data_IF_771062121258
#
_entry.id   IF_771062121258
#
_cell.length_a   1.000
_cell.length_b   1.000
_cell.length_c   1.000
_cell.angle_alpha   90.00
_cell.angle_beta   90.00
_cell.angle_gamma   90.00
#
_symmetry.space_group_name_H-M   'P 1'
#
loop_
_entity.id
_entity.type
_entity.pdbx_description
1 polymer ?
#
# COMPACT_ATOMS: atom_id res chain seq x y z
N UNK A 1 1.96 26.87 -9.80
CA UNK A 1 3.16 25.92 -10.25
C UNK A 1 2.65 24.60 -10.04
N UNK A 2 2.57 23.82 -11.28
CA UNK A 2 2.19 22.20 -11.35
C UNK A 2 3.30 21.55 -9.97
N UNK A 3 2.73 21.15 -8.52
CA UNK A 3 3.26 20.04 -7.98
C UNK A 3 4.20 19.04 -8.97
N UNK A 4 5.72 18.92 -8.81
CA UNK A 4 5.97 17.41 -9.08
C UNK A 4 6.78 16.56 -8.40
N UNK A 5 6.39 15.48 -8.39
CA UNK A 5 7.03 14.31 -7.26
C UNK A 5 7.14 13.25 -7.43
N UNK A 6 8.19 12.06 -6.70
CA UNK A 6 8.62 10.86 -7.22
C UNK A 6 7.44 10.02 -6.18
N UNK A 7 7.04 8.64 -6.60
CA UNK A 7 6.41 8.12 -5.88
C UNK A 7 7.29 6.94 -6.25
N UNK A 8 7.50 6.08 -4.84
CA UNK A 8 8.07 4.89 -4.49
C UNK A 8 7.51 3.53 -4.31
N UNK A 9 6.72 2.45 -4.23
CA UNK A 9 6.10 1.90 -3.86
C UNK A 9 6.91 1.50 -2.55
N UNK A 10 5.81 0.54 -1.31
CA UNK A 10 6.13 0.90 0.41
C UNK A 10 6.79 -0.98 0.34
N UNK A 11 8.28 -0.45 0.74
CA UNK A 11 8.61 -2.02 1.19
C UNK A 11 8.37 -2.22 2.29
N UNK A 12 7.61 -1.31 3.06
CA UNK A 12 6.76 -2.33 4.60
C UNK A 12 5.87 -3.20 4.24
N UNK A 13 5.44 -2.64 2.95
CA UNK A 13 3.92 -4.22 2.22
C UNK A 13 4.27 -5.31 1.75
N UNK A 14 5.84 -5.43 1.77
CA UNK A 14 6.68 -6.38 1.03
C UNK A 14 6.65 -7.63 2.36
N UNK A 15 6.56 -9.20 2.14
CA UNK A 15 6.27 -9.64 2.79
C UNK A 15 7.43 -10.53 2.25
N UNK A 16 8.39 -11.45 3.73
CA UNK A 16 9.31 -12.42 3.61
C UNK A 16 8.34 -14.22 3.37
N UNK A 17 7.34 -13.85 3.92
CA UNK A 17 6.57 -15.42 3.46
C UNK A 17 5.67 -14.77 2.24
N UNK A 18 5.96 -15.65 1.01
CA UNK A 18 5.09 -16.32 0.41
C UNK A 18 5.63 -14.76 -0.77
N UNK A 19 7.12 -15.20 -0.85
CA UNK A 19 7.65 -14.04 -1.37
C UNK A 19 7.80 -13.42 -2.63
N UNK A 20 7.03 -14.55 -3.15
CA UNK A 20 6.43 -13.97 -5.08
C UNK A 20 4.91 -13.39 -4.89
N UNK A 21 4.46 -13.39 -4.53
CA UNK A 21 3.10 -12.21 -4.15
C UNK A 21 3.51 -11.03 -3.85
N UNK A 22 4.69 -10.46 -3.65
CA UNK A 22 5.10 -9.02 -3.59
C UNK A 22 4.95 -7.98 -4.94
N UNK A 23 5.36 -9.48 -5.71
CA UNK A 23 5.14 -8.31 -7.90
C UNK A 23 3.25 -7.84 -7.61
N UNK A 24 2.61 -8.85 -6.90
CA UNK A 24 1.24 -8.70 -6.83
C UNK A 24 1.04 -7.31 -6.44
N UNK A 25 1.56 -7.56 -5.01
CA UNK A 25 1.47 -6.07 -3.91
C UNK A 25 2.38 -4.81 -4.73
N UNK A 26 3.69 -4.71 -5.36
CA UNK A 26 4.24 -3.34 -6.20
C UNK A 26 3.13 -3.22 -6.95
N UNK A 27 2.77 -4.29 -7.95
CA UNK A 27 2.09 -3.63 -9.53
C UNK A 27 0.38 -2.96 -8.80
N UNK A 28 -0.11 -3.27 -7.63
CA UNK A 28 -1.25 -2.38 -7.41
C UNK A 28 -0.91 -1.25 -6.66
N UNK A 29 0.44 -1.00 -6.16
CA UNK A 29 1.09 -0.07 -5.36
C UNK A 29 1.14 1.24 -6.40
N UNK A 30 1.64 0.60 -7.59
CA UNK A 30 2.44 1.26 -8.82
C UNK A 30 1.24 1.34 -9.76
N UNK A 31 -0.23 1.00 -10.26
CA UNK A 31 -1.15 1.36 -10.65
C UNK A 31 -1.87 2.18 -9.62
N UNK A 32 -2.14 2.35 -8.38
CA UNK A 32 -2.11 3.38 -7.71
C UNK A 32 -1.60 4.53 -7.28
N UNK A 33 -0.31 4.81 -7.86
CA UNK A 33 0.78 5.97 -8.29
C UNK A 33 0.35 6.41 -9.57
N UNK A 34 0.00 5.40 -10.43
CA UNK A 34 0.06 5.80 -11.67
C UNK A 34 -1.55 6.63 -12.01
N UNK A 35 -2.49 6.03 -11.12
CA UNK A 35 -3.70 7.00 -10.97
C UNK A 35 -3.56 8.50 -10.19
N UNK A 36 -2.80 8.36 -9.18
CA UNK A 36 -2.49 9.38 -8.63
C UNK A 36 -1.29 10.59 -9.64
N UNK A 37 -1.61 10.19 -10.53
CA UNK A 37 -0.58 11.17 -11.40
C UNK A 37 1.14 11.81 -10.77
N UNK A 38 1.57 10.82 -10.85
CA UNK A 38 2.96 10.73 -10.49
C UNK A 38 3.81 11.08 -11.32
N UNK A 39 4.61 11.49 -11.16
CA UNK A 39 5.65 12.03 -12.41
C UNK A 39 7.27 11.33 -12.63
N UNK A 40 7.10 10.28 -11.78
CA UNK A 40 8.59 9.53 -11.90
C UNK A 40 8.17 8.04 -10.91
N UNK A 41 8.11 7.26 -10.88
CA UNK A 41 7.80 5.77 -10.16
C UNK A 41 9.03 5.11 -10.12
N UNK A 42 9.34 4.41 -8.69
CA UNK A 42 10.03 3.36 -8.52
C UNK A 42 9.11 2.08 -7.40
N UNK A 43 9.56 0.99 -8.57
CA UNK A 43 8.50 -0.36 -7.85
C UNK A 43 9.99 -1.52 -7.41
N UNK A 44 9.77 -1.42 -6.16
CA UNK A 44 10.38 -2.65 -5.53
C UNK A 44 10.64 -3.79 -6.44
N UNK A 45 11.53 -4.68 -6.05
CA UNK A 45 11.78 -5.79 -6.33
C UNK A 45 10.79 -6.68 -5.67
N UNK A 46 10.27 -8.05 -5.67
CA UNK A 46 9.84 -8.96 -5.14
C UNK A 46 10.63 -9.52 -4.15
N UNK A 47 11.81 -9.87 -3.88
CA UNK A 47 12.89 -10.40 -3.03
C UNK A 47 13.53 -8.80 -2.37
N UNK A 48 13.33 -8.02 -2.06
CA UNK A 48 13.74 -6.82 -1.37
C UNK A 48 13.49 -7.11 -0.12
N UNK A 49 12.20 -7.76 0.45
CA UNK A 49 11.66 -7.70 1.92
C UNK A 49 12.93 -8.92 2.42
N UNK A 50 14.20 -9.92 1.53
CA UNK A 50 14.90 -10.45 2.09
C UNK A 50 15.76 -10.28 1.92
N UNK A 51 16.69 -9.79 0.63
CA UNK A 51 17.82 -9.71 0.40
C UNK A 51 17.72 -8.78 -0.68
N UNK A 52 19.17 -8.31 -0.97
CA UNK A 52 19.35 -7.65 -2.22
C UNK A 52 18.86 -7.73 -3.22
N UNK A 53 18.29 -7.25 -4.71
CA UNK A 53 17.53 -7.58 -5.55
C UNK A 53 18.54 -8.63 -6.65
N UNK A 54 18.18 -9.16 -7.20
CA UNK A 54 18.48 -10.11 -8.55
C UNK A 54 18.42 -9.55 -9.69
N UNK A 55 18.76 -10.13 -10.71
CA UNK A 55 19.00 -9.76 -12.02
C UNK A 55 17.12 -10.22 -12.37
N UNK A 56 17.00 -11.11 -12.01
CA UNK A 56 15.47 -11.63 -12.58
C UNK A 56 14.27 -11.01 -11.72
N UNK A 57 14.61 -10.03 -10.27
CA UNK A 57 14.03 -9.55 -9.79
C UNK A 57 13.95 -8.12 -10.07
N UNK A 58 14.85 -7.63 -10.33
CA UNK A 58 15.16 -5.90 -10.70
C UNK A 58 14.15 -6.15 -12.43
N UNK A 59 14.33 -6.96 -13.23
CA UNK A 59 13.77 -7.25 -14.34
C UNK A 59 12.15 -7.26 -14.30
N UNK A 60 11.42 -7.64 -13.48
CA UNK A 60 10.01 -8.00 -12.96
C UNK A 60 9.79 -6.25 -12.74
N UNK A 61 10.68 -6.22 -12.10
CA UNK A 61 9.75 -4.84 -10.89
C UNK A 61 10.08 -3.97 -12.49
N UNK A 62 11.20 -3.72 -12.96
CA UNK A 62 11.04 -2.66 -14.11
C UNK A 62 9.73 -3.48 -14.97
N UNK A 63 9.33 -4.49 -15.26
CA UNK A 63 8.36 -5.23 -16.17
C UNK A 63 7.03 -4.78 -15.55
N UNK A 64 6.82 -4.24 -14.36
CA UNK A 64 5.60 -3.88 -14.03
C UNK A 64 5.28 -2.41 -14.18
N UNK A 65 6.07 -1.76 -14.28
CA UNK A 65 5.97 -0.10 -14.99
C UNK A 65 5.75 -0.15 -16.37
N UNK A 66 6.55 -0.96 -17.17
CA UNK A 66 6.48 -1.22 -19.20
C UNK A 66 4.84 -1.85 -19.17
N UNK A 67 4.52 -2.64 -18.43
CA UNK A 67 3.45 -3.39 -19.05
C UNK A 67 2.09 -2.08 -17.86
N UNK A 68 2.11 -1.23 -17.09
CA UNK A 68 1.16 -0.40 -17.20
C UNK A 68 1.09 0.68 -18.01
N UNK A 69 2.19 1.04 -18.63
CA UNK A 69 2.74 1.65 -19.25
C UNK A 69 2.57 1.89 -20.71
N UNK A 70 3.19 0.85 -21.46
CA UNK A 70 2.93 0.01 -22.65
C UNK A 70 2.00 -0.70 -23.20
N UNK A 71 1.67 -1.73 -22.85
CA UNK A 71 0.84 -2.75 -23.19
C UNK A 71 -0.80 -2.12 -22.74
N UNK A 72 -1.00 -1.37 -21.65
CA UNK A 72 -2.52 -0.78 -21.12
C UNK A 72 -2.17 0.32 -21.28
N UNK A 73 -1.69 1.12 -21.31
CA UNK A 73 -1.56 2.61 -21.58
C UNK A 73 -1.94 3.81 -20.42
N UNK A 74 -1.85 2.89 -19.40
CA UNK A 74 -2.52 4.38 -18.46
C UNK A 74 -1.94 4.93 -17.88
N UNK A 75 -0.32 5.12 -18.12
CA UNK A 75 0.17 6.88 -17.90
C UNK A 75 -0.16 7.35 -19.09
N UNK A 76 -1.01 7.56 -19.99
CA UNK A 76 -1.04 8.55 -21.42
C UNK A 76 -2.34 8.92 -20.54
N UNK A 77 -2.95 8.66 -20.08
CA UNK A 77 -4.25 9.74 -19.86
C UNK A 77 -4.08 10.46 -18.27
N UNK A 78 -4.03 12.13 -18.22
CA UNK A 78 -3.33 12.93 -17.10
C UNK A 78 -4.41 13.00 -16.03
N UNK A 79 -4.20 12.61 -14.70
CA UNK A 79 -5.38 12.87 -13.59
C UNK A 79 -6.82 12.24 -13.89
N UNK A 80 -6.43 10.72 -14.35
CA UNK A 80 -7.86 9.94 -14.43
C UNK A 80 -9.12 10.13 -13.29
N UNK A 81 -8.62 10.58 -11.32
CA UNK A 81 -9.47 10.85 -10.82
C UNK A 81 -9.72 12.46 -10.80
N UNK A 82 -9.54 12.83 -11.81
CA UNK A 82 -10.34 14.55 -11.58
C UNK A 82 -12.17 14.11 -11.39
N UNK A 83 -12.60 14.96 -10.72
CA UNK A 83 -14.01 14.89 -10.68
C UNK A 83 -14.43 14.17 -9.54
N UNK A 84 -13.50 12.74 -9.37
CA UNK A 84 -14.37 12.34 -8.54
C UNK A 84 -14.50 12.72 -6.73
N UNK A 85 -15.65 12.70 -6.60
CA UNK A 85 -15.74 13.53 -5.20
C UNK A 85 -15.65 12.74 -4.16
N UNK A 86 -15.45 11.32 -4.07
CA UNK A 86 -14.91 10.67 -3.60
C UNK A 86 -13.24 11.08 -3.14
N UNK A 87 -12.86 11.12 -3.80
CA UNK A 87 -11.27 11.12 -3.69
C UNK A 87 -10.76 12.76 -3.37
N UNK A 88 -12.22 13.56 -3.65
CA UNK A 88 -11.83 15.05 -3.01
C UNK A 88 -11.90 14.66 -1.32
N UNK A 89 -13.25 13.95 -1.08
CA UNK A 89 -13.73 14.00 0.69
C UNK A 89 -12.51 13.33 1.02
N UNK A 90 -12.12 12.33 0.68
CA UNK A 90 -10.37 11.77 1.58
C UNK A 90 -9.69 12.29 1.25
N UNK A 91 -9.56 13.45 0.44
CA UNK A 91 -8.11 14.80 0.39
C UNK A 91 -8.41 15.25 1.63
N UNK A 92 -9.21 15.89 1.75
CA UNK A 92 -9.55 16.97 2.76
C UNK A 92 -9.55 16.14 4.56
N UNK A 93 -9.74 15.35 4.47
CA UNK A 93 -9.96 14.28 5.47
C UNK A 93 -8.27 13.96 5.93
N UNK A 94 -7.42 13.17 4.60
CA UNK A 94 -6.22 13.29 5.34
C UNK A 94 -5.30 15.20 5.69
N UNK A 95 -6.28 15.94 4.74
CA UNK A 95 -5.57 17.16 5.16
C UNK A 95 -5.60 17.71 6.44
N UNK A 96 -7.20 17.30 6.87
CA UNK A 96 -7.04 17.55 9.04
C UNK A 96 -6.36 16.78 9.72
N UNK A 97 -6.43 15.39 9.33
CA UNK A 97 -5.43 14.86 10.57
C UNK A 97 -4.27 15.28 9.92
N UNK A 98 -3.21 15.21 8.70
CA UNK A 98 -1.78 15.88 9.02
C UNK A 98 -1.73 17.19 9.67
N UNK A 99 -2.73 18.34 9.61
CA UNK A 99 -2.58 19.22 10.46
C UNK A 99 -2.47 19.24 11.94
N UNK A 100 -3.39 18.63 12.29
CA UNK A 100 -3.31 18.05 13.59
C UNK A 100 -2.27 17.74 13.92
N UNK A 101 -1.69 16.46 12.91
CA UNK A 101 -0.31 16.13 13.75
C UNK A 101 0.85 16.92 13.79
N UNK A 102 0.71 18.04 13.19
CA UNK A 102 2.01 19.70 12.93
C UNK A 102 1.71 20.48 13.91
N UNK A 103 0.26 20.57 14.70
CA UNK A 103 -0.03 20.86 15.76
C UNK A 103 0.59 20.69 16.61
N UNK A 104 1.02 19.03 16.91
CA UNK A 104 0.72 18.25 17.76
C UNK A 104 2.90 18.29 18.04
N UNK A 105 3.51 18.19 16.56
CA UNK A 105 4.82 18.58 16.71
C UNK A 105 5.07 19.94 16.88
N UNK A 106 4.18 20.79 16.33
CA UNK A 106 5.04 22.41 17.00
C UNK A 106 4.66 22.75 18.54
N UNK A 107 3.52 21.70 18.79
CA UNK A 107 3.13 22.31 20.71
C UNK A 107 4.57 21.74 21.20
N UNK A 108 4.81 20.79 20.64
CA UNK A 108 6.41 20.23 21.26
C UNK A 108 7.66 20.95 20.59
N UNK A 109 7.99 22.00 20.31
CA UNK A 109 8.68 23.14 20.09
C UNK A 109 9.34 22.62 18.34
N UNK A 110 8.32 22.64 17.63
CA UNK A 110 8.48 21.53 16.49
C UNK A 110 9.10 20.95 16.12
N UNK A 111 9.87 20.29 15.29
CA UNK A 111 10.55 19.03 14.84
C UNK A 111 11.88 19.03 15.68
N UNK A 112 12.94 19.52 15.92
CA UNK A 112 13.57 19.64 16.90
C UNK A 112 13.12 18.97 18.41
N UNK A 113 12.27 20.01 18.65
CA UNK A 113 11.95 19.18 20.30
C UNK A 113 11.12 17.87 20.18
N UNK A 114 10.05 17.66 19.21
CA UNK A 114 9.63 16.88 19.07
C UNK A 114 10.67 15.61 18.90
N UNK A 115 11.94 15.11 18.13
CA UNK A 115 12.94 14.67 18.15
C UNK A 115 13.07 14.17 19.49
N UNK A 116 14.05 15.34 19.76
CA UNK A 116 14.46 15.20 21.46
C UNK A 116 14.07 14.42 22.15
N UNK A 117 11.79 14.39 22.93
CA UNK A 117 11.58 13.85 23.55
C UNK A 117 11.00 12.44 22.67
N UNK A 118 11.87 12.20 21.77
CA UNK A 118 11.70 10.70 20.77
C UNK A 118 9.94 10.67 20.25
N UNK A 119 9.35 11.65 19.97
CA UNK A 119 7.72 11.57 19.46
C UNK A 119 7.58 10.79 18.25
N UNK A 120 8.51 11.34 17.36
CA UNK A 120 8.29 10.86 16.28
C UNK A 120 8.45 9.25 16.07
N UNK A 121 9.51 8.67 16.59
CA UNK A 121 10.36 7.07 16.71
C UNK A 121 9.35 6.75 17.44
N UNK A 122 8.62 7.07 18.68
CA UNK A 122 7.59 6.86 19.49
C UNK A 122 6.60 6.32 18.77
N UNK A 123 5.80 7.51 17.94
CA UNK A 123 4.72 6.86 16.71
C UNK A 123 5.08 6.01 16.21
N UNK A 124 5.96 5.54 14.89
CA UNK A 124 6.45 4.78 14.69
C UNK A 124 6.23 3.82 15.10
N UNK A 125 6.63 3.48 16.20
CA UNK A 125 7.34 2.16 16.78
C UNK A 125 5.47 2.11 17.41
N UNK A 126 4.89 2.47 17.86
CA UNK A 126 3.77 1.87 18.45
C UNK A 126 2.90 1.79 16.93
N UNK A 127 3.14 2.09 16.26
CA UNK A 127 1.99 1.56 14.89
C UNK A 127 2.73 0.76 14.61
N UNK A 128 3.83 0.75 14.08
CA UNK A 128 4.34 -0.66 13.84
C UNK A 128 4.20 -2.43 14.54
N UNK A 129 4.07 -1.64 15.96
CA UNK A 129 3.55 -3.28 16.57
C UNK A 129 2.14 -3.04 16.63
N UNK A 130 1.12 -2.58 16.67
CA UNK A 130 0.02 -2.45 16.27
C UNK A 130 -0.56 -3.04 14.77
N UNK A 131 -0.11 -3.08 13.99
CA UNK A 131 -0.07 -3.66 12.29
C UNK A 131 0.83 -5.25 12.84
N UNK A 132 1.74 -5.40 13.43
CA UNK A 132 2.42 -6.53 13.55
C UNK A 132 1.66 -7.60 14.93
N UNK A 133 0.86 -6.95 15.61
CA UNK A 133 -0.20 -7.77 16.69
C UNK A 133 -1.73 -8.15 15.59
N UNK A 134 -1.67 -7.05 14.50
CA UNK A 134 -3.04 -7.29 13.90
C UNK A 134 -2.68 -8.73 12.81
N UNK A 135 -1.58 -8.88 12.31
CA UNK A 135 -1.19 -9.60 11.70
C UNK A 135 -0.74 -10.86 12.14
N UNK A 136 -0.37 -11.15 14.02
CA UNK A 136 -0.70 -12.24 14.56
C UNK A 136 -1.99 -12.63 15.14
N UNK A 137 -2.71 -12.02 15.00
CA UNK A 137 -3.78 -12.64 15.84
C UNK A 137 -5.18 -12.36 14.10
N UNK A 138 -4.40 -12.01 13.40
CA UNK A 138 -5.79 -12.40 11.83
C UNK A 138 -6.20 -11.36 11.49
N UNK A 139 -6.41 -10.22 12.56
CA UNK A 139 -7.54 -9.43 12.50
C UNK A 139 -6.88 -8.36 10.93
N UNK A 140 -6.02 -8.31 10.44
CA UNK A 140 -5.35 -8.34 9.14
C UNK A 140 -4.58 -9.06 8.40
N UNK A 141 -5.81 -9.53 7.62
CA UNK A 141 -5.51 -10.47 6.68
C UNK A 141 -4.28 -10.33 5.84
N UNK A 142 -3.33 -11.32 5.61
CA UNK A 142 -2.38 -11.24 4.51
C UNK A 142 -2.34 -12.43 3.74
N UNK A 143 -1.80 -12.77 2.47
CA UNK A 143 -1.43 -14.01 2.18
C UNK A 143 -0.34 -14.78 2.75
N UNK A 144 0.53 -13.60 3.55
CA UNK A 144 1.53 -14.50 4.61
C UNK A 144 0.83 -14.80 6.02
N UNK A 145 -0.24 -14.49 6.04
CA UNK A 145 -0.73 -15.16 7.36
C UNK A 145 -2.12 -15.84 7.02
N UNK A 146 -2.66 -16.23 6.23
CA UNK A 146 -3.92 -16.75 5.75
C UNK A 146 -3.11 -18.39 6.03
N UNK A 147 -4.37 -19.38 6.58
CA UNK A 147 -3.67 -20.94 6.84
C UNK A 147 -4.37 -21.57 5.59
N UNK A 148 -3.93 -21.96 4.31
CA UNK A 148 -3.76 -22.36 3.24
C UNK A 148 -4.57 -23.96 3.38
N UNK A 149 -4.14 -24.35 4.31
CA UNK A 149 -4.70 -25.93 4.86
C UNK A 149 -5.97 -25.70 5.61
N UNK A 150 -6.66 -24.72 5.93
CA UNK A 150 -7.93 -24.25 6.57
C UNK A 150 -9.17 -24.87 5.79
N UNK A 151 -10.27 -25.65 6.15
CA UNK A 151 -11.57 -25.61 5.59
C UNK A 151 -11.72 -24.75 4.69
N UNK A 152 -11.54 -23.00 4.90
CA UNK A 152 -12.05 -22.28 3.88
C UNK A 152 -11.51 -22.30 2.76
N UNK A 153 -10.28 -22.60 2.45
CA UNK A 153 -9.20 -22.75 1.45
C UNK A 153 -9.54 -23.92 0.53
N UNK A 154 -9.52 -24.90 1.44
CA UNK A 154 -10.22 -26.25 0.61
C UNK A 154 -11.48 -26.34 -0.37
N UNK A 155 -12.08 -25.83 0.27
CA UNK A 155 -13.59 -25.74 -0.45
C UNK A 155 -13.86 -24.98 -2.08
N UNK A 156 -12.91 -24.21 -2.03
CA UNK A 156 -12.81 -23.16 -2.91
C UNK A 156 -12.27 -23.24 -4.00
N UNK A 157 -11.63 -24.34 -4.69
CA UNK A 157 -11.41 -25.37 -6.30
C UNK A 157 -12.35 -24.68 -7.60
N UNK A 158 -13.49 -24.25 -6.45
CA UNK A 158 -14.55 -23.97 -8.33
C UNK A 158 -14.61 -22.53 -8.12
N UNK A 159 -14.17 -21.62 -9.07
CA UNK A 159 -14.94 -20.43 -9.25
C UNK A 159 -15.52 -19.45 -9.11
N UNK A 160 -15.43 -19.20 -7.89
CA UNK A 160 -16.65 -18.52 -7.06
C UNK A 160 -15.94 -17.71 -6.06
N UNK A 161 -14.52 -17.80 -5.77
CA UNK A 161 -13.90 -17.11 -4.37
C UNK A 161 -14.30 -15.25 -4.64
N UNK A 162 -14.59 -15.61 -5.67
CA UNK A 162 -14.58 -13.41 -5.91
C UNK A 162 -16.07 -13.29 -5.95
N UNK A 163 -16.64 -14.11 -6.36
CA UNK A 163 -18.23 -13.38 -6.20
C UNK A 163 -18.82 -13.91 -4.56
N UNK A 164 -17.91 -14.30 -4.12
CA UNK A 164 -18.56 -14.54 -2.17
C UNK A 164 -17.99 -13.48 -1.31
N UNK A 165 -16.80 -13.00 -1.94
CA UNK A 165 -16.14 -12.24 -1.18
C UNK A 165 -17.28 -10.55 -1.19
N UNK A 166 -17.68 -10.60 -2.00
CA UNK A 166 -18.43 -9.01 -2.75
C UNK A 166 -20.21 -9.74 -2.51
N UNK A 167 -20.38 -11.17 -2.24
CA UNK A 167 -21.66 -10.98 -1.16
C UNK A 167 -21.75 -10.89 0.17
N UNK A 168 -20.07 -11.01 1.03
CA UNK A 168 -20.50 -11.11 2.48
C UNK A 168 -20.13 -9.65 2.64
N UNK A 169 -20.29 -8.43 1.80
CA UNK A 169 -20.03 -7.05 1.98
C UNK A 169 -21.07 -6.63 1.71
N UNK A 170 -22.52 -7.26 1.18
CA UNK A 170 -23.71 -6.92 1.17
C UNK A 170 -24.79 -7.48 2.20
N UNK A 171 -24.89 -8.72 2.63
CA UNK A 171 -25.49 -8.95 4.28
C UNK A 171 -25.08 -8.21 5.36
N UNK A 172 -23.59 -7.47 5.27
CA UNK A 172 -24.28 -6.57 6.51
C UNK A 172 -24.65 -5.21 6.44
N UNK A 173 -25.09 -5.01 5.71
CA UNK A 173 -25.90 -3.39 5.33
C UNK A 173 -27.52 -3.69 5.59
N UNK A 174 -27.76 -4.99 5.88
CA UNK A 174 -29.67 -6.01 6.83
C UNK A 174 -28.98 -5.66 7.54
#
# INVERSE_FOLDING_TARGET
QKLKYHTQTSGRSLHAQEMDFNDIRTTLQALIATYDNTNSLHTNAFDEAVTTPTADSVRRALAIQMVINKEWGLAQNENPNQGSFIIDELTDMVEEAVLLEFERIAERGGVLGAMETGYQRGKIQEESLHYEHKKHDGSYPSRATVNWDSPWTTNHHGSSGLCEMLWYSEEKQE
#
